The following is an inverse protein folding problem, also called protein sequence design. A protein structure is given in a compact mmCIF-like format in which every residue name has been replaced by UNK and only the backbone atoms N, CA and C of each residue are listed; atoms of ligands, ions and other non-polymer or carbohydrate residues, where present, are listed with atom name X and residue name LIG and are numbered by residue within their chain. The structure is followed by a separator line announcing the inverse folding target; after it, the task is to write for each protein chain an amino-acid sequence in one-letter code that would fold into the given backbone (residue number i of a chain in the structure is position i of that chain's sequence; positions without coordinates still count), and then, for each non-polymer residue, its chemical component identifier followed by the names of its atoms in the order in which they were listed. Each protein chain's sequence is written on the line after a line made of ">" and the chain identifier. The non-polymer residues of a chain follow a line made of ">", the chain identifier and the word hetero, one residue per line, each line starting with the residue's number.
data_IF_212506293775
#
_entry.id   IF_212506293775
#
_cell.length_a   1.000
_cell.length_b   1.000
_cell.length_c   1.000
_cell.angle_alpha   90.00
_cell.angle_beta   90.00
_cell.angle_gamma   90.00
#
_symmetry.space_group_name_H-M   'P 1'
#
loop_
_entity.id
_entity.type
_entity.pdbx_description
1 polymer ?
#
# COMPACT_ATOMS: atom_id res chain seq x y z
N UNK A 1 35.11 -11.39 -40.58
CA UNK A 1 34.14 -11.59 -40.51
C UNK A 1 32.86 -11.05 -39.45
N UNK A 2 33.03 -10.17 -39.26
CA UNK A 2 31.55 -10.44 -37.99
C UNK A 2 30.51 -9.74 -37.89
N UNK A 3 29.73 -10.65 -37.79
CA UNK A 3 28.28 -10.09 -38.14
C UNK A 3 27.49 -8.95 -37.35
N UNK A 4 27.51 -7.75 -37.54
CA UNK A 4 26.84 -7.01 -36.97
C UNK A 4 24.96 -7.18 -36.52
N UNK A 5 24.47 -7.66 -35.48
CA UNK A 5 22.88 -7.32 -35.76
C UNK A 5 22.33 -6.16 -34.72
N UNK A 6 21.87 -5.70 -35.73
CA UNK A 6 21.14 -4.35 -35.99
C UNK A 6 19.66 -4.43 -35.58
N UNK A 7 19.46 -4.10 -34.16
CA UNK A 7 17.89 -4.36 -34.01
C UNK A 7 17.44 -2.75 -34.01
N UNK A 8 16.86 -3.06 -35.15
CA UNK A 8 15.45 -2.06 -35.52
C UNK A 8 14.70 -2.36 -34.50
N UNK A 9 13.93 -1.84 -33.33
CA UNK A 9 12.47 -1.77 -32.87
C UNK A 9 12.13 -0.45 -33.35
N UNK A 10 11.39 -0.45 -34.60
CA UNK A 10 10.11 0.51 -35.17
C UNK A 10 9.25 1.02 -33.74
N UNK A 11 9.63 1.98 -33.64
CA UNK A 11 8.55 2.62 -32.48
C UNK A 11 7.65 3.30 -33.89
N UNK A 12 6.35 2.65 -33.96
CA UNK A 12 5.53 3.46 -34.79
C UNK A 12 4.31 2.13 -34.76
N UNK A 13 3.09 2.92 -34.71
CA UNK A 13 1.56 2.82 -34.31
C UNK A 13 0.91 2.99 -33.38
N UNK A 14 0.64 3.86 -32.08
CA UNK A 14 -0.60 4.11 -31.36
C UNK A 14 -1.45 5.19 -32.03
N UNK A 15 -1.96 4.67 -33.67
CA UNK A 15 -3.03 5.93 -33.88
C UNK A 15 -4.91 4.97 -34.18
N UNK A 16 -5.10 5.29 -33.08
CA UNK A 16 -6.24 4.49 -33.22
C UNK A 16 -7.41 4.65 -31.78
N UNK A 17 -8.11 5.17 -32.54
CA UNK A 17 -9.73 5.31 -31.57
C UNK A 17 -9.87 6.69 -30.98
N UNK A 18 -10.27 7.77 -30.60
CA UNK A 18 -10.80 8.79 -29.88
C UNK A 18 -12.27 8.45 -30.47
N UNK A 19 -13.21 7.98 -30.06
CA UNK A 19 -14.31 7.57 -30.15
C UNK A 19 -15.36 8.49 -29.47
N UNK A 20 -15.52 9.45 -29.61
CA UNK A 20 -16.45 10.35 -28.31
C UNK A 20 -17.66 9.98 -28.76
N UNK A 21 -17.50 9.26 -27.33
CA UNK A 21 -19.01 8.12 -26.90
C UNK A 21 -19.70 9.50 -25.95
N UNK A 22 -20.78 10.49 -26.13
CA UNK A 22 -21.83 11.22 -25.34
C UNK A 22 -22.24 10.13 -24.65
N UNK A 23 -21.60 10.16 -22.91
CA UNK A 23 -22.10 9.53 -21.70
C UNK A 23 -23.35 10.51 -21.78
N UNK A 24 -24.95 10.21 -22.34
CA UNK A 24 -25.78 10.39 -21.38
C UNK A 24 -25.77 10.38 -20.21
N UNK A 25 -25.16 11.10 -19.12
CA UNK A 25 -25.03 10.46 -17.76
C UNK A 25 -26.84 10.75 -16.95
N UNK A 26 -27.79 9.94 -17.21
CA UNK A 26 -29.43 10.25 -16.13
C UNK A 26 -29.49 11.00 -14.64
N UNK A 27 -29.70 12.02 -14.40
CA UNK A 27 -29.14 12.81 -13.36
C UNK A 27 -29.95 12.27 -12.27
N UNK A 28 -30.95 11.49 -12.56
CA UNK A 28 -32.32 11.88 -11.73
C UNK A 28 -32.24 10.54 -10.72
N UNK A 29 -31.42 10.17 -10.21
CA UNK A 29 -31.68 8.59 -9.01
C UNK A 29 -30.63 8.67 -7.68
N UNK A 30 -30.36 10.59 -6.85
CA UNK A 30 -29.24 10.25 -6.01
C UNK A 30 -30.28 11.66 -5.05
N UNK A 31 -31.26 11.10 -4.73
CA UNK A 31 -32.15 11.97 -3.62
C UNK A 31 -32.60 10.90 -2.68
N UNK A 32 -31.60 10.74 -1.50
CA UNK A 32 -31.89 9.76 -1.24
C UNK A 32 -30.88 9.16 0.46
N UNK A 33 -29.74 10.10 0.42
CA UNK A 33 -28.66 9.86 0.97
C UNK A 33 -28.31 11.05 2.08
N UNK A 34 -28.96 12.27 2.31
CA UNK A 34 -28.62 13.46 2.83
C UNK A 34 -29.38 13.39 4.30
N UNK A 35 -29.20 12.62 5.32
CA UNK A 35 -29.21 12.92 6.23
C UNK A 35 -29.25 12.09 7.61
N UNK A 36 -27.86 11.20 7.69
CA UNK A 36 -26.74 10.68 8.47
C UNK A 36 -26.13 11.26 9.44
N UNK A 37 -26.50 11.83 10.62
CA UNK A 37 -25.88 12.55 11.78
C UNK A 37 -24.59 13.01 12.15
N UNK A 38 -24.75 14.03 11.50
CA UNK A 38 -23.32 14.49 12.48
C UNK A 38 -22.91 14.27 13.72
N UNK A 39 -22.29 13.51 14.45
CA UNK A 39 -22.53 13.11 15.78
C UNK A 39 -20.85 12.40 15.73
N UNK A 40 -19.54 12.70 16.37
CA UNK A 40 -18.34 12.08 16.97
C UNK A 40 -17.78 10.89 16.70
N UNK A 41 -16.62 11.11 15.85
CA UNK A 41 -15.53 10.61 15.77
C UNK A 41 -15.14 9.40 15.91
N UNK A 42 -16.09 8.73 15.34
CA UNK A 42 -15.67 6.92 14.48
C UNK A 42 -15.22 6.98 13.39
N UNK A 43 -13.97 7.20 13.25
CA UNK A 43 -13.06 6.70 12.20
C UNK A 43 -14.03 5.39 12.17
N UNK A 44 -14.84 5.72 10.75
CA UNK A 44 -15.28 5.18 10.31
C UNK A 44 -14.27 4.68 9.30
N UNK A 45 -13.37 3.47 9.51
CA UNK A 45 -12.60 2.94 8.40
C UNK A 45 -13.48 1.94 7.29
N UNK A 46 -13.46 3.10 6.24
CA UNK A 46 -13.83 2.14 5.05
C UNK A 46 -12.48 0.85 4.94
N UNK A 47 -13.00 0.22 5.56
CA UNK A 47 -12.57 -1.29 5.36
C UNK A 47 -13.03 -1.83 3.87
N UNK A 48 -12.23 -1.06 2.64
CA UNK A 48 -12.60 -1.77 1.45
C UNK A 48 -11.71 -2.67 1.76
N UNK A 49 -12.64 -4.01 1.62
CA UNK A 49 -12.57 -4.98 1.90
C UNK A 49 -11.78 -5.78 0.80
N UNK A 50 -10.30 -5.56 0.59
CA UNK A 50 -9.63 -6.28 0.12
C UNK A 50 -10.12 -7.82 0.32
N UNK A 51 -10.69 -7.90 -1.41
CA UNK A 51 -11.21 -9.30 -1.55
C UNK A 51 -10.19 -10.28 -1.35
N UNK A 52 -10.61 -11.46 -1.05
CA UNK A 52 -10.25 -12.77 -0.13
C UNK A 52 -8.87 -13.17 -1.66
N UNK A 53 -9.10 -12.65 -2.57
CA UNK A 53 -8.60 -12.24 -3.75
C UNK A 53 -6.72 -11.93 -4.11
N UNK A 54 -7.14 -10.06 -3.02
CA UNK A 54 -6.01 -9.84 -2.48
C UNK A 54 -4.99 -10.16 -1.32
N UNK A 55 -5.83 -11.07 -0.40
CA UNK A 55 -4.77 -11.74 0.27
C UNK A 55 -4.15 -12.95 -0.06
N UNK A 56 -3.90 -13.48 -1.39
CA UNK A 56 -2.97 -14.55 -1.64
C UNK A 56 -2.25 -13.55 -2.48
N UNK A 57 -2.05 -12.98 -3.23
CA UNK A 57 -0.88 -11.53 -3.72
C UNK A 57 0.22 -11.22 -3.18
N UNK A 58 1.23 -11.30 -3.46
CA UNK A 58 2.33 -11.15 -2.27
C UNK A 58 2.04 -9.44 -2.60
N UNK A 59 2.14 -8.80 -2.08
CA UNK A 59 2.66 -7.11 -1.90
C UNK A 59 2.86 -6.03 -2.48
N UNK A 60 4.38 -6.85 -3.48
CA UNK A 60 4.41 -5.61 -4.09
C UNK A 60 4.03 -6.16 -5.53
N UNK A 61 2.96 -7.34 -5.88
CA UNK A 61 2.40 -7.35 -6.94
C UNK A 61 1.11 -6.67 -6.96
N UNK A 62 0.93 -6.41 -5.80
CA UNK A 62 -0.73 -5.97 -5.53
C UNK A 62 -0.14 -4.08 -5.95
N UNK A 63 0.50 -3.72 -5.84
CA UNK A 63 1.25 -2.78 -5.60
C UNK A 63 1.61 -1.98 -7.10
N UNK A 64 1.56 -2.91 -7.57
CA UNK A 64 1.89 -2.98 -9.25
C UNK A 64 0.63 -2.64 -9.94
N UNK A 65 0.01 -4.19 -9.48
CA UNK A 65 -1.75 -3.77 -10.27
C UNK A 65 -2.84 -2.82 -10.01
N UNK A 66 -2.44 -2.23 -8.80
CA UNK A 66 -3.41 -1.21 -8.17
C UNK A 66 -2.44 0.15 -7.87
N UNK A 67 -1.70 0.92 -8.64
CA UNK A 67 -0.85 2.19 -8.38
C UNK A 67 -2.03 3.18 -7.83
N UNK A 68 -3.26 2.91 -7.78
CA UNK A 68 -4.09 4.43 -7.28
C UNK A 68 -4.31 4.06 -5.66
N UNK A 69 -3.96 3.22 -5.27
CA UNK A 69 -3.89 2.41 -3.50
C UNK A 69 -2.78 2.80 -3.10
N UNK A 70 -1.86 3.88 -3.74
CA UNK A 70 -0.68 4.31 -3.11
C UNK A 70 -0.30 5.87 -3.76
N UNK A 71 -0.43 5.95 -5.05
CA UNK A 71 0.06 6.98 -5.94
C UNK A 71 -0.53 7.90 -5.02
N UNK A 72 -1.56 8.19 -4.55
CA UNK A 72 -2.43 9.43 -4.09
C UNK A 72 -1.91 9.55 -2.46
N UNK A 73 -1.03 8.64 -2.13
CA UNK A 73 -0.31 9.34 -0.70
C UNK A 73 0.50 10.55 -0.74
N UNK A 74 0.53 11.32 -0.13
CA UNK A 74 1.16 12.06 0.17
C UNK A 74 2.80 12.25 1.22
N UNK A 75 3.81 12.48 0.50
CA UNK A 75 4.65 12.32 1.47
C UNK A 75 5.25 13.69 2.38
N UNK A 76 5.36 13.81 2.98
CA UNK A 76 5.35 14.93 4.03
C UNK A 76 6.52 15.55 4.24
N UNK A 77 6.83 17.36 3.83
CA UNK A 77 8.05 18.01 3.19
C UNK A 77 9.15 17.25 5.18
N UNK A 78 8.64 16.99 6.20
CA UNK A 78 9.54 16.77 6.93
C UNK A 78 9.55 15.44 7.61
N UNK A 79 8.88 14.55 6.79
CA UNK A 79 8.94 12.92 7.52
C UNK A 79 10.24 12.10 7.08
N UNK A 80 10.77 12.08 8.24
CA UNK A 80 11.60 10.77 8.21
C UNK A 80 11.55 9.53 7.35
N UNK A 81 12.01 9.33 6.43
CA UNK A 81 12.18 8.06 5.71
C UNK A 81 13.24 6.88 5.62
N UNK A 82 13.16 5.76 6.19
CA UNK A 82 13.20 4.90 6.63
C UNK A 82 13.11 3.45 5.39
N UNK A 83 14.00 3.18 4.41
CA UNK A 83 13.33 2.23 3.75
C UNK A 83 14.39 0.94 3.92
N UNK A 84 16.03 1.26 4.38
CA UNK A 84 16.65 0.14 4.73
C UNK A 84 17.23 0.90 5.72
N UNK A 85 18.44 0.38 6.86
CA UNK A 85 18.95 0.62 7.67
C UNK A 85 19.52 1.85 7.97
N UNK A 86 19.55 3.17 7.10
CA UNK A 86 19.93 4.43 7.29
C UNK A 86 18.88 5.39 6.35
N UNK A 87 18.59 6.44 6.88
CA UNK A 87 17.80 7.39 6.82
C UNK A 87 18.21 7.85 5.09
N UNK A 88 17.02 8.02 4.22
CA UNK A 88 16.71 8.80 3.08
C UNK A 88 16.84 10.26 3.23
N UNK A 89 17.67 10.88 2.65
CA UNK A 89 17.43 12.31 2.35
C UNK A 89 16.60 12.63 1.10
N UNK A 90 16.32 13.71 0.92
CA UNK A 90 15.17 14.56 0.12
C UNK A 90 16.10 15.27 -0.83
N UNK A 91 16.57 14.85 -2.19
CA UNK A 91 17.43 15.07 -3.02
C UNK A 91 16.18 16.58 -3.45
N UNK A 92 17.22 17.31 -3.73
CA UNK A 92 17.08 18.62 -4.53
C UNK A 92 17.22 18.30 -5.89
N UNK A 93 16.61 19.25 -6.67
CA UNK A 93 16.83 18.47 -8.52
C UNK A 93 17.79 19.43 -8.82
N UNK A 94 18.73 20.24 -8.45
CA UNK A 94 20.14 20.20 -8.79
C UNK A 94 21.18 19.73 -7.87
N UNK A 95 21.10 19.08 -6.92
CA UNK A 95 22.08 18.85 -6.43
C UNK A 95 22.60 16.96 -6.90
N UNK A 96 21.71 16.48 -7.36
CA UNK A 96 22.31 15.08 -7.66
C UNK A 96 21.66 15.16 -9.15
N UNK A 97 22.88 14.87 -10.16
CA UNK A 97 22.26 14.67 -11.78
C UNK A 97 22.56 13.16 -11.69
N UNK A 98 21.54 12.64 -12.77
CA UNK A 98 22.32 11.25 -13.35
C UNK A 98 22.10 10.34 -12.49
N UNK A 99 21.50 10.03 -11.34
CA UNK A 99 21.18 9.11 -10.71
C UNK A 99 20.15 7.93 -11.34
N UNK A 100 20.38 6.71 -10.77
CA UNK A 100 19.40 5.39 -11.03
C UNK A 100 18.67 5.15 -10.27
N UNK A 101 17.10 4.90 -10.03
CA UNK A 101 15.88 4.49 -8.72
C UNK A 101 16.66 2.69 -8.35
N UNK A 102 16.89 3.02 -7.36
CA UNK A 102 17.34 1.34 -7.14
C UNK A 102 16.51 0.56 -6.54
N UNK A 103 14.71 1.17 -6.64
CA UNK A 103 13.74 0.31 -6.73
C UNK A 103 13.65 -0.83 -8.20
N UNK A 104 14.74 -0.98 -8.79
CA UNK A 104 15.17 -1.93 -9.43
C UNK A 104 15.86 -3.25 -8.75
N UNK A 105 16.41 -2.98 -7.48
CA UNK A 105 16.43 -4.35 -6.52
C UNK A 105 15.74 -4.72 -6.01
N UNK A 106 16.22 -5.76 -5.23
CA UNK A 106 15.20 -6.56 -4.14
C UNK A 106 15.12 -5.22 -3.27
N UNK A 107 13.67 -5.69 -2.30
CA UNK A 107 12.63 -6.29 -2.67
C UNK A 107 11.39 -6.21 -3.70
N UNK A 108 11.77 -4.75 -4.17
CA UNK A 108 10.93 -3.91 -5.46
C UNK A 108 10.61 -4.62 -6.71
N UNK A 109 11.96 -5.66 -6.79
CA UNK A 109 12.23 -5.76 -8.59
C UNK A 109 11.30 -5.07 -9.70
N UNK A 110 12.14 -3.54 -9.39
CA UNK A 110 11.84 -2.92 -10.53
C UNK A 110 11.04 -1.37 -10.27
N UNK A 111 11.53 -0.17 -10.37
CA UNK A 111 11.07 1.03 -10.51
C UNK A 111 9.79 1.48 -10.48
N UNK A 112 9.14 1.80 -9.95
CA UNK A 112 7.45 2.22 -9.71
C UNK A 112 7.71 3.27 -10.70
N UNK A 113 8.31 4.25 -11.08
CA UNK A 113 7.72 5.50 -11.72
C UNK A 113 9.12 5.34 -13.69
N UNK A 114 9.56 3.40 -13.76
CA UNK A 114 10.12 3.05 -14.77
C UNK A 114 10.78 3.87 -15.36
N UNK A 115 11.92 4.39 -14.21
CA UNK A 115 13.42 4.37 -14.02
C UNK A 115 14.32 3.44 -14.68
N UNK A 116 14.94 3.05 -15.97
CA UNK A 116 15.62 2.01 -16.12
C UNK A 116 17.04 2.06 -16.40
N UNK A 117 17.90 3.26 -16.62
CA UNK A 117 19.14 3.47 -16.79
C UNK A 117 19.42 5.14 -16.07
N UNK A 118 20.34 5.63 -16.06
CA UNK A 118 21.18 7.08 -15.33
C UNK A 118 20.48 7.65 -16.40
N UNK A 119 20.48 8.91 -16.15
CA UNK A 119 20.25 10.62 -16.66
C UNK A 119 18.40 10.43 -16.64
N UNK A 120 17.87 9.21 -16.71
CA UNK A 120 16.55 9.36 -16.95
C UNK A 120 15.59 10.32 -16.01
N UNK A 121 15.88 10.12 -14.71
CA UNK A 121 15.52 11.04 -13.23
C UNK A 121 15.19 12.55 -14.19
N UNK A 122 16.71 12.57 -14.44
CA UNK A 122 16.43 14.62 -14.52
C UNK A 122 15.55 15.13 -15.72
N UNK A 123 15.48 14.29 -16.57
CA UNK A 123 14.32 14.36 -17.74
C UNK A 123 13.33 14.10 -17.70
N UNK A 124 12.79 13.22 -16.43
CA UNK A 124 11.04 13.00 -16.23
C UNK A 124 10.95 14.07 -14.60
N UNK A 125 11.59 14.55 -14.62
CA UNK A 125 11.30 15.68 -13.10
C UNK A 125 10.85 15.08 -11.81
N UNK A 126 11.48 14.23 -11.58
CA UNK A 126 11.34 13.01 -10.42
C UNK A 126 11.95 13.34 -9.42
N UNK A 127 11.19 13.90 -8.42
CA UNK A 127 11.76 13.63 -6.71
C UNK A 127 12.36 12.53 -6.37
N UNK A 128 13.79 12.66 -5.98
CA UNK A 128 14.48 11.77 -5.57
C UNK A 128 14.54 11.87 -3.83
N UNK A 129 14.91 10.61 -3.57
CA UNK A 129 15.32 10.55 -2.19
C UNK A 129 16.99 9.79 -1.86
N UNK A 130 17.92 10.09 -1.39
CA UNK A 130 19.16 9.56 -1.15
C UNK A 130 19.86 9.03 0.45
N UNK A 131 20.02 7.29 0.19
CA UNK A 131 20.73 7.46 1.65
C UNK A 131 22.30 7.15 0.98
N UNK A 132 22.94 8.66 1.77
CA UNK A 132 24.42 9.08 1.39
C UNK A 132 25.69 7.75 1.57
N UNK A 133 25.24 7.30 3.16
CA UNK A 133 26.41 6.16 3.47
C UNK A 133 26.36 4.80 2.68
N UNK A 134 25.33 4.37 1.66
CA UNK A 134 24.76 3.19 0.95
C UNK A 134 24.96 3.61 -0.77
N UNK A 135 24.93 4.96 -0.68
CA UNK A 135 24.60 5.44 -2.56
C UNK A 135 23.20 4.54 -3.00
N UNK A 136 22.41 4.52 -2.09
CA UNK A 136 21.00 4.24 -2.48
C UNK A 136 20.25 5.06 -3.20
N UNK A 137 19.49 5.40 -4.35
CA UNK A 137 18.63 6.78 -4.52
C UNK A 137 17.03 6.34 -4.91
N UNK A 138 15.93 6.86 -4.18
CA UNK A 138 14.67 5.82 -4.41
C UNK A 138 14.03 7.35 -4.76
N UNK A 139 13.36 6.80 -6.11
CA UNK A 139 12.31 8.25 -6.65
C UNK A 139 11.37 8.19 -5.81
N UNK A 140 10.49 9.02 -5.74
CA UNK A 140 8.72 9.65 -4.83
C UNK A 140 7.87 8.20 -4.88
N UNK A 141 7.55 7.63 -6.24
CA UNK A 141 6.47 6.98 -6.42
C UNK A 141 7.58 5.41 -5.88
N UNK A 142 8.84 4.85 -5.98
CA UNK A 142 9.16 3.57 -4.87
C UNK A 142 9.03 3.78 -3.09
N UNK A 143 9.35 5.38 -2.85
CA UNK A 143 8.78 5.15 -1.36
C UNK A 143 7.39 5.35 -1.30
N UNK A 144 6.08 5.89 -1.87
CA UNK A 144 4.81 5.57 -1.79
C UNK A 144 4.96 3.59 -1.62
N UNK A 145 5.31 3.37 -2.99
CA UNK A 145 4.97 2.28 -2.90
C UNK A 145 4.96 1.22 -1.73
N UNK A 146 6.51 1.33 -1.27
CA UNK A 146 7.41 0.58 -0.07
C UNK A 146 6.30 0.70 0.85
N UNK A 147 5.96 2.59 1.08
CA UNK A 147 5.09 2.59 2.50
C UNK A 147 3.61 1.55 2.87
N UNK A 148 3.20 1.65 1.23
CA UNK A 148 2.16 1.06 1.01
C UNK A 148 2.48 -0.73 1.01
N UNK A 149 3.35 -1.28 0.66
CA UNK A 149 3.94 -2.64 0.77
C UNK A 149 4.05 -3.11 1.86
N UNK A 150 4.88 -2.65 3.07
CA UNK A 150 4.87 -2.45 4.41
C UNK A 150 3.62 -2.14 5.26
N UNK A 151 2.85 -1.43 5.30
CA UNK A 151 1.41 -1.06 5.58
C UNK A 151 0.50 -2.73 4.99
N UNK A 152 0.80 -3.09 4.12
CA UNK A 152 -0.24 -4.27 3.58
C UNK A 152 0.63 -5.55 4.40
N UNK A 153 1.70 -6.11 4.27
CA UNK A 153 2.85 -6.56 4.95
C UNK A 153 1.97 -6.58 6.38
N UNK A 154 2.39 -5.60 7.37
CA UNK A 154 1.98 -5.78 8.71
C UNK A 154 0.17 -5.85 9.29
N UNK A 155 -0.25 -5.15 8.06
CA UNK A 155 -1.34 -5.96 8.49
C UNK A 155 -1.93 -7.35 8.59
N UNK A 156 -1.35 -7.77 7.18
CA UNK A 156 -1.26 -9.14 7.06
C UNK A 156 -0.35 -9.98 7.88
N UNK A 157 0.30 -9.62 8.88
CA UNK A 157 0.91 -10.14 10.16
C UNK A 157 -0.19 -10.10 11.12
N UNK A 158 -0.22 -9.07 11.11
CA UNK A 158 -1.36 -8.65 12.25
C UNK A 158 -2.21 -9.77 12.25
N UNK A 159 -2.65 -10.34 11.41
CA UNK A 159 -4.15 -11.10 10.81
C UNK A 159 -3.33 -12.68 11.31
N UNK A 160 -2.35 -12.59 11.37
CA UNK A 160 -1.72 -14.05 11.70
C UNK A 160 -1.41 -14.74 13.07
N UNK A 161 -0.62 -13.09 14.12
CA UNK A 161 -1.15 -13.00 15.77
C UNK A 161 -2.28 -13.13 16.10
N UNK A 162 -3.66 -13.01 15.42
CA UNK A 162 -4.88 -13.13 16.12
C UNK A 162 -5.14 -14.76 15.96
N UNK A 163 -5.54 -15.06 17.63
CA UNK A 163 -6.40 -16.37 18.02
C UNK A 163 -7.06 -16.71 17.12
N UNK A 164 -7.04 -18.31 16.92
CA UNK A 164 -7.45 -18.59 15.51
C UNK A 164 -9.01 -18.99 15.81
N UNK A 165 -9.99 -18.15 15.22
CA UNK A 165 -11.43 -18.65 15.20
C UNK A 165 -12.09 -20.16 16.30
N UNK A 166 -11.03 -20.84 16.15
CA UNK A 166 -10.72 -22.18 16.86
C UNK A 166 -10.38 -21.82 18.36
N UNK A 167 -9.23 -21.04 18.70
CA UNK A 167 -8.81 -20.45 20.10
C UNK A 167 -9.78 -19.55 20.59
N UNK A 168 -10.29 -18.64 19.88
CA UNK A 168 -11.42 -17.72 20.65
C UNK A 168 -12.62 -18.76 20.86
N UNK A 169 -13.52 -19.77 19.88
CA UNK A 169 -14.36 -20.69 20.46
C UNK A 169 -13.77 -21.57 21.88
N UNK A 170 -12.46 -21.88 22.15
CA UNK A 170 -12.12 -22.29 23.16
C UNK A 170 -11.88 -21.03 24.58
N UNK A 171 -11.52 -20.14 24.40
CA UNK A 171 -11.44 -18.91 24.90
C UNK A 171 -13.05 -18.78 25.98
N UNK A 172 -13.93 -18.61 25.02
CA UNK A 172 -15.37 -18.44 25.01
C UNK A 172 -15.76 -19.11 26.29
N UNK A 173 -15.37 -21.00 26.05
CA UNK A 173 -16.05 -22.21 26.53
C UNK A 173 -15.55 -21.99 27.92
N UNK A 174 -14.21 -21.55 28.17
CA UNK A 174 -13.92 -21.47 29.46
C UNK A 174 -14.20 -20.31 30.69
N UNK A 175 -14.47 -18.82 29.54
CA UNK A 175 -15.18 -17.76 30.27
C UNK A 175 -16.69 -18.28 30.88
N UNK A 176 -17.44 -19.40 29.72
CA UNK A 176 -18.93 -19.31 30.34
C UNK A 176 -19.26 -20.66 31.75
N UNK A 177 -18.31 -21.28 31.76
CA UNK A 177 -17.63 -22.33 32.41
C UNK A 177 -17.04 -22.07 33.91
N UNK A 178 -16.52 -20.58 34.19
CA UNK A 178 -16.08 -20.20 35.55
C UNK A 178 -17.42 -19.45 35.63
N UNK A 179 -18.15 -18.57 35.26
CA UNK A 179 -19.43 -18.07 35.74
C UNK A 179 -20.33 -18.89 36.25
N UNK A 180 -20.87 -20.20 35.60
CA UNK A 180 -21.12 -21.17 36.55
C UNK A 180 -20.45 -21.68 37.77
N UNK A 181 -19.70 -21.63 38.01
CA UNK A 181 -19.18 -22.02 39.14
C UNK A 181 -18.98 -20.94 39.88
N UNK A 182 -19.27 -19.71 39.87
CA UNK A 182 -19.30 -18.48 40.85
C UNK A 182 -20.62 -18.55 41.32
N UNK A 183 -22.10 -18.58 40.62
CA UNK A 183 -23.16 -18.92 41.39
C UNK A 183 -23.54 -19.72 41.99
N UNK A 184 -22.86 -21.03 42.17
CA UNK A 184 -23.33 -21.79 43.35
C UNK A 184 -22.79 -21.92 44.76
N UNK A 185 -22.06 -20.76 44.84
CA UNK A 185 -21.63 -20.57 45.75
C UNK A 185 -22.30 -19.33 47.01
N UNK A 186 -22.98 -18.70 46.36
CA UNK A 186 -24.17 -18.20 47.09
C UNK A 186 -25.17 -18.17 47.56
N UNK A 187 -25.76 -19.72 47.38
CA UNK A 187 -26.97 -20.13 47.96
C UNK A 187 -27.00 -20.76 49.37
N UNK A 188 -25.65 -20.81 49.71
CA UNK A 188 -25.10 -21.65 51.57
C UNK A 188 -25.24 -20.59 52.80
N UNK A 189 -25.50 -18.75 52.57
CA UNK A 189 -25.15 -18.13 53.71
C UNK A 189 -26.55 -18.09 54.50
N UNK A 190 -27.79 -18.06 54.16
CA UNK A 190 -29.43 -17.82 54.51
C UNK A 190 -29.91 -18.21 55.92
N UNK A 191 -29.11 -19.21 56.32
CA UNK A 191 -30.22 -20.25 57.19
C UNK A 191 -29.56 -20.28 58.51
N UNK A 192 -29.34 -19.36 59.28
CA UNK A 192 -29.91 -19.06 60.99
C UNK A 192 -30.78 -18.05 61.29
#
# INVERSE_FOLDING_TARGET
>A
MGICCSNQNSADQWQGLQQEGSIQTNADQLQGLENVSQNNNDSLVIFYLEGEADQKMDAITLARQYPERWQGEELKENETIFIHEHQLDKISQNLRVGWICDGGKAPLNGCFSGITDFNQSDKMNIQGWVCWPCNFDYCENCIKASKYIDKVTKKRLNILDLPSKAQIRQLNIRFISVNNFIGHKLQMKNET
#
